data_IF_149132500145
#
_entry.id   IF_149132500145
#
_cell.length_a   1.000
_cell.length_b   1.000
_cell.length_c   1.000
_cell.angle_alpha   90.00
_cell.angle_beta   90.00
_cell.angle_gamma   90.00
#
_symmetry.space_group_name_H-M   'P 1'
#
loop_
_entity.id
_entity.type
_entity.pdbx_description
1 polymer ?
#
# COMPACT_ATOMS: atom_id res chain seq x y z
N UNK A 1 46.09 5.56 -7.84
CA UNK A 1 46.38 4.40 -7.18
C UNK A 1 45.55 3.69 -5.99
N UNK A 2 44.52 3.22 -5.66
CA UNK A 2 44.25 2.46 -4.40
C UNK A 2 43.56 1.13 -4.84
N UNK A 3 44.01 0.36 -3.81
CA UNK A 3 43.69 -1.02 -4.52
C UNK A 3 42.72 -1.35 -3.59
N UNK A 4 42.08 -2.06 -3.99
CA UNK A 4 40.50 -3.16 -3.95
C UNK A 4 41.28 -4.07 -3.04
N UNK A 5 40.40 -4.44 -1.79
CA UNK A 5 40.82 -5.37 -0.96
C UNK A 5 39.32 -6.04 -0.83
N UNK A 6 39.00 -7.17 -1.52
CA UNK A 6 37.45 -7.88 -1.65
C UNK A 6 38.13 -8.88 -0.50
N UNK A 7 37.28 -8.72 0.80
CA UNK A 7 37.78 -9.98 1.98
C UNK A 7 36.61 -9.83 2.54
N UNK A 8 35.49 -11.03 2.59
CA UNK A 8 34.24 -11.72 3.06
C UNK A 8 34.21 -10.87 4.60
N UNK A 9 32.73 -10.95 5.03
CA UNK A 9 31.91 -12.06 5.74
C UNK A 9 30.97 -10.78 6.36
N UNK A 10 29.44 -11.45 6.07
CA UNK A 10 28.33 -10.86 7.02
C UNK A 10 27.79 -9.49 7.03
N UNK A 11 26.71 -10.11 6.06
CA UNK A 11 25.43 -9.54 5.84
C UNK A 11 25.50 -8.15 6.00
N UNK A 12 25.98 -7.06 6.08
CA UNK A 12 25.39 -5.52 5.09
C UNK A 12 24.20 -5.90 4.17
N UNK A 13 23.04 -6.01 5.21
CA UNK A 13 22.01 -4.69 4.62
C UNK A 13 22.97 -3.72 4.09
N UNK A 14 23.27 -3.52 3.17
CA UNK A 14 23.20 -2.01 2.32
C UNK A 14 21.80 -2.39 1.52
N UNK A 15 20.82 -1.52 2.74
CA UNK A 15 19.17 -1.29 2.00
C UNK A 15 20.03 0.09 1.06
N UNK A 16 20.61 -0.24 0.11
CA UNK A 16 21.09 1.10 -0.70
C UNK A 16 20.09 0.22 -2.01
N UNK A 17 18.64 -0.30 -2.07
CA UNK A 17 17.79 -0.27 -3.19
C UNK A 17 16.87 0.92 -2.51
N UNK A 18 16.83 1.65 -3.56
CA UNK A 18 15.72 3.42 -3.65
C UNK A 18 14.56 2.66 -3.58
N UNK A 19 13.99 1.59 -3.81
CA UNK A 19 12.74 0.80 -3.97
C UNK A 19 12.04 0.52 -3.25
N UNK A 20 12.44 0.09 -2.02
CA UNK A 20 11.68 -0.03 -0.77
C UNK A 20 11.15 0.63 0.15
N UNK A 21 9.70 1.02 -0.73
CA UNK A 21 8.58 1.97 -0.21
C UNK A 21 8.97 2.32 1.37
N UNK A 22 9.11 3.58 1.36
CA UNK A 22 9.19 4.16 2.24
C UNK A 22 7.89 3.95 3.13
N UNK A 23 7.64 3.79 4.66
CA UNK A 23 6.61 4.08 5.36
C UNK A 23 6.56 5.51 5.19
N UNK A 24 5.38 6.32 4.64
CA UNK A 24 4.96 7.39 5.14
C UNK A 24 5.18 7.26 6.69
N UNK A 25 6.11 8.14 6.47
CA UNK A 25 6.40 8.17 8.19
C UNK A 25 5.30 9.50 8.26
N UNK A 26 4.46 9.57 9.57
CA UNK A 26 3.24 10.85 10.01
C UNK A 26 4.50 11.61 9.77
N UNK A 27 4.81 12.36 8.55
CA UNK A 27 5.76 13.60 8.87
C UNK A 27 4.14 14.83 9.00
N UNK A 28 4.43 15.34 10.46
CA UNK A 28 3.67 16.11 10.72
C UNK A 28 3.66 17.37 9.33
N UNK A 29 4.42 17.49 8.51
CA UNK A 29 4.00 18.45 7.17
C UNK A 29 3.37 17.68 6.37
N UNK A 30 2.69 16.53 6.49
CA UNK A 30 1.96 15.80 5.35
C UNK A 30 0.29 16.49 5.97
N UNK A 31 0.69 16.11 7.40
CA UNK A 31 -0.56 16.77 7.63
C UNK A 31 -0.90 18.24 7.75
N UNK A 32 -0.23 19.00 7.88
CA UNK A 32 0.16 20.21 7.81
C UNK A 32 -0.49 21.04 6.08
N UNK A 33 -0.31 19.80 4.88
CA UNK A 33 -0.21 20.12 3.48
C UNK A 33 -2.10 19.87 3.39
N UNK A 34 -2.50 18.80 3.77
CA UNK A 34 -4.33 18.39 3.82
C UNK A 34 -4.14 17.01 3.21
N UNK A 35 -2.80 16.29 3.25
CA UNK A 35 -2.58 15.14 2.55
C UNK A 35 -3.93 14.02 2.46
N UNK A 36 -3.99 13.71 1.17
CA UNK A 36 -4.92 12.31 1.59
C UNK A 36 -5.04 11.45 2.76
N UNK A 37 -5.94 11.02 3.23
CA UNK A 37 -5.94 10.12 4.56
C UNK A 37 -6.47 8.56 4.05
N UNK A 38 -6.13 7.45 4.02
CA UNK A 38 -6.74 6.67 3.01
C UNK A 38 -6.05 5.28 4.21
N UNK A 39 -7.33 4.56 4.44
CA UNK A 39 -6.88 3.35 4.99
C UNK A 39 -6.02 2.21 4.40
N UNK A 40 -5.06 1.67 5.13
CA UNK A 40 -4.23 0.89 4.39
C UNK A 40 -4.39 -0.51 5.17
N UNK A 41 -4.38 -1.26 4.64
CA UNK A 41 -4.49 -2.75 5.05
C UNK A 41 -4.92 -3.97 4.55
N UNK A 42 -5.22 -4.94 4.95
CA UNK A 42 -5.53 -6.87 4.70
C UNK A 42 -7.14 -6.98 5.38
N UNK A 43 -8.30 -7.00 4.61
CA UNK A 43 -9.45 -7.33 5.24
C UNK A 43 -9.44 -8.65 4.49
N UNK A 44 -9.84 -9.96 4.98
CA UNK A 44 -10.50 -11.31 4.57
C UNK A 44 -11.34 -12.19 5.74
N UNK A 45 -12.49 -12.98 5.01
CA UNK A 45 -12.88 -13.70 5.62
C UNK A 45 -11.87 -14.68 5.85
N UNK A 46 -10.90 -15.46 5.41
CA UNK A 46 -10.39 -16.01 6.07
C UNK A 46 -9.76 -15.47 7.83
N UNK A 47 -10.26 -16.45 8.90
CA UNK A 47 -9.87 -16.54 10.03
C UNK A 47 -10.81 -14.65 10.58
N UNK A 48 -11.65 -14.39 9.66
CA UNK A 48 -12.15 -12.75 10.35
C UNK A 48 -10.90 -11.92 10.25
N UNK A 49 -10.37 -12.07 9.48
CA UNK A 49 -8.85 -11.02 9.51
C UNK A 49 -9.21 -9.55 9.25
N UNK A 50 -9.23 -8.60 9.71
CA UNK A 50 -9.41 -6.91 9.53
C UNK A 50 -8.21 -6.40 10.32
N UNK A 51 -7.03 -6.26 9.62
CA UNK A 51 -5.54 -5.77 9.77
C UNK A 51 -5.37 -4.48 9.55
N UNK A 52 -5.17 -3.07 9.92
CA UNK A 52 -4.87 -2.04 9.01
C UNK A 52 -4.99 -0.19 9.83
N UNK A 53 -4.11 0.52 9.52
CA UNK A 53 -4.52 1.91 9.84
C UNK A 53 -4.48 2.92 8.70
N UNK A 54 -4.94 3.80 9.44
CA UNK A 54 -4.84 5.05 8.44
C UNK A 54 -3.59 5.79 8.41
N UNK A 55 -3.47 6.18 6.95
CA UNK A 55 -2.33 6.41 6.96
C UNK A 55 -2.46 7.98 5.91
N UNK A 56 -1.36 8.78 5.92
CA UNK A 56 -1.51 9.79 4.65
C UNK A 56 -0.88 8.92 3.59
N UNK A 57 -1.40 9.42 2.34
CA UNK A 57 -0.75 9.03 1.00
C UNK A 57 -0.47 10.13 0.23
N UNK A 58 0.37 9.93 -0.57
CA UNK A 58 0.40 10.56 -1.76
C UNK A 58 0.32 10.29 -3.10
N UNK A 59 -1.03 10.52 -3.60
CA UNK A 59 -1.63 10.01 -4.58
C UNK A 59 -3.12 9.39 -3.89
N UNK A 60 -3.44 8.26 -4.32
CA UNK A 60 -5.21 7.53 -3.95
C UNK A 60 -5.32 7.31 -3.36
N UNK A 61 -6.42 7.05 -2.50
CA UNK A 61 -6.63 6.06 -1.87
C UNK A 61 -7.69 4.61 -2.90
N UNK A 62 -6.78 3.31 -2.61
CA UNK A 62 -7.12 1.96 -3.09
C UNK A 62 -7.82 1.37 -2.65
N UNK A 63 -8.12 0.09 -3.36
CA UNK A 63 -8.16 -1.08 -2.84
C UNK A 63 -8.19 -2.10 -3.80
N UNK A 64 -7.87 -3.67 -3.85
CA UNK A 64 -7.91 -4.85 -4.60
C UNK A 64 -8.34 -5.42 -4.41
N UNK A 65 -9.29 -6.34 -4.70
CA UNK A 65 -10.30 -7.36 -3.91
C UNK A 65 -10.04 -9.06 -5.29
N UNK A 66 -9.43 -9.83 -4.66
CA UNK A 66 -9.86 -10.96 -5.09
C UNK A 66 -10.30 -12.49 -4.28
N UNK A 67 -10.80 -13.65 -4.70
CA UNK A 67 -11.39 -14.07 -4.22
C UNK A 67 -9.76 -15.95 -4.44
N UNK A 68 -9.35 -16.27 -3.45
CA UNK A 68 -8.58 -17.45 -3.52
C UNK A 68 -8.73 -18.33 -2.42
N UNK A 69 -9.08 -19.81 -3.29
CA UNK A 69 -9.53 -20.80 -2.14
C UNK A 69 -10.82 -21.07 -1.25
N UNK A 70 -11.56 -20.32 -2.08
CA UNK A 70 -13.00 -20.01 -1.45
C UNK A 70 -13.01 -18.99 -0.29
N UNK A 71 -11.95 -18.16 -0.35
CA UNK A 71 -12.23 -16.91 0.62
C UNK A 71 -11.72 -15.53 -0.18
N UNK A 72 -12.85 -14.34 0.43
CA UNK A 72 -12.42 -13.13 -0.49
C UNK A 72 -11.49 -12.45 0.37
N UNK A 73 -10.26 -11.72 -0.47
CA UNK A 73 -9.45 -10.92 -0.10
C UNK A 73 -9.47 -9.06 -0.39
N UNK A 74 -9.15 -8.51 0.14
CA UNK A 74 -9.23 -6.86 -0.03
C UNK A 74 -8.01 -6.65 0.41
N UNK A 75 -7.70 -5.98 -0.31
CA UNK A 75 -6.02 -5.62 0.25
C UNK A 75 -6.46 -3.51 0.32
N UNK A 76 -6.40 -2.88 0.67
CA UNK A 76 -5.99 -1.26 0.57
C UNK A 76 -4.88 -0.34 0.91
N UNK A 77 -4.96 0.17 -0.08
CA UNK A 77 -3.39 0.87 0.01
C UNK A 77 -3.48 2.11 -0.69
N UNK A 78 -2.50 3.07 -0.22
CA UNK A 78 -2.39 4.23 -1.24
C UNK A 78 -1.56 3.78 -2.84
N UNK A 79 -2.49 4.35 -4.07
CA UNK A 79 -2.01 3.75 -4.94
C UNK A 79 -1.58 5.22 -5.36
N UNK A 80 -0.52 4.74 -6.33
CA UNK A 80 0.36 6.52 -7.30
C UNK A 80 -1.18 6.68 -8.61
N UNK A 81 -0.88 8.14 -8.62
CA UNK A 81 -2.40 8.37 -9.32
C UNK A 81 -1.74 8.00 -11.06
N UNK A 82 -0.68 7.49 -11.23
CA UNK A 82 -0.13 7.07 -12.66
C UNK A 82 -0.95 5.62 -12.64
N UNK A 83 -0.62 4.60 -11.46
CA UNK A 83 -0.96 3.73 -11.70
C UNK A 83 -3.01 4.05 -11.54
N UNK A 84 -3.43 4.37 -11.12
CA UNK A 84 -4.86 4.42 -11.00
C UNK A 84 -5.65 5.00 -12.40
N UNK A 85 -4.62 6.05 -12.88
CA UNK A 85 -4.98 6.42 -14.55
C UNK A 85 -4.77 4.98 -15.37
N UNK A 86 -3.70 4.55 -15.51
CA UNK A 86 -3.21 3.58 -16.35
C UNK A 86 -4.30 2.51 -16.48
N UNK A 87 -4.77 2.00 -15.07
CA UNK A 87 -5.33 0.70 -14.95
C UNK A 87 -7.05 1.31 -15.34
N UNK A 88 -7.20 2.40 -15.23
CA UNK A 88 -8.40 3.23 -15.44
C UNK A 88 -9.55 2.82 -14.13
N UNK A 89 -9.26 3.32 -13.19
CA UNK A 89 -9.09 2.69 -11.63
C UNK A 89 -10.38 3.88 -11.12
N UNK A 90 -9.52 5.42 -11.94
CA UNK A 90 -10.58 6.88 -11.05
C UNK A 90 -11.58 6.76 -10.56
N UNK A 91 -11.80 6.95 -9.55
CA UNK A 91 -13.69 7.03 -9.07
C UNK A 91 -14.05 6.00 -9.84
N UNK A 92 -13.63 4.96 -9.46
CA UNK A 92 -14.83 3.88 -10.42
C UNK A 92 -13.93 2.66 -9.90
N UNK A 93 -14.61 1.81 -9.75
CA UNK A 93 -14.49 0.01 -9.21
C UNK A 93 -14.40 -1.12 -10.78
N UNK A 94 -13.39 -1.30 -11.36
CA UNK A 94 -13.35 -2.42 -12.35
C UNK A 94 -12.45 -3.56 -12.04
N UNK A 95 -12.20 -4.40 -12.72
CA UNK A 95 -11.79 -5.56 -13.23
C UNK A 95 -10.32 -4.92 -13.67
N UNK A 96 -9.28 -5.02 -13.18
CA UNK A 96 -7.45 -4.59 -13.42
C UNK A 96 -7.42 -5.49 -14.55
N UNK A 97 -7.03 -4.48 -16.14
CA UNK A 97 -7.02 -4.91 -17.47
C UNK A 97 -6.03 -5.93 -17.31
N UNK A 98 -4.81 -5.84 -16.36
CA UNK A 98 -3.82 -6.88 -16.71
C UNK A 98 -4.18 -8.23 -15.55
N UNK A 99 -5.47 -8.28 -15.34
CA UNK A 99 -5.62 -9.26 -14.43
C UNK A 99 -6.94 -9.44 -14.03
N UNK A 100 -7.87 -10.63 -14.75
CA UNK A 100 -9.47 -10.59 -14.71
C UNK A 100 -9.91 -10.69 -13.44
N UNK A 101 -8.79 -11.19 -12.33
CA UNK A 101 -9.56 -11.96 -10.93
C UNK A 101 -9.12 -10.77 -10.51
N UNK A 102 -8.60 -9.93 -10.38
CA UNK A 102 -8.30 -9.10 -9.62
C UNK A 102 -9.43 -7.64 -9.98
N UNK A 103 -9.90 -7.22 -8.84
CA UNK A 103 -11.19 -5.97 -8.95
C UNK A 103 -10.36 -5.11 -7.91
N UNK A 104 -9.66 -3.71 -9.18
CA UNK A 104 -9.11 -2.53 -8.80
C UNK A 104 -10.48 -1.42 -8.07
N UNK A 105 -10.29 -0.46 -7.12
CA UNK A 105 -10.30 0.82 -7.03
C UNK A 105 -9.76 1.95 -6.43
N UNK A 106 -9.69 3.36 -7.36
CA UNK A 106 -9.22 4.08 -6.71
C UNK A 106 -10.19 5.62 -6.30
N UNK A 107 -9.91 6.22 -5.22
CA UNK A 107 -10.88 7.47 -5.09
C UNK A 107 -9.98 8.64 -4.44
N UNK A 108 -10.04 9.99 -4.47
CA UNK A 108 -9.37 10.97 -4.03
C UNK A 108 -10.02 11.59 -2.64
N UNK A 109 -10.47 11.23 -1.64
CA UNK A 109 -11.41 11.81 -0.61
C UNK A 109 -10.90 10.83 0.62
N UNK A 110 -10.86 11.44 2.09
CA UNK A 110 -10.54 10.39 3.10
C UNK A 110 -11.77 9.10 2.90
N UNK A 111 -10.44 8.60 3.45
CA UNK A 111 -10.77 7.31 3.78
C UNK A 111 -12.21 6.31 2.56
N UNK A 112 -12.18 7.45 1.76
CA UNK A 112 -12.77 6.33 0.53
C UNK A 112 -12.76 5.44 -0.06
N UNK A 113 -11.54 4.54 0.00
CA UNK A 113 -11.66 3.12 -0.06
C UNK A 113 -12.27 1.85 0.84
N UNK A 114 -12.32 2.52 1.52
CA UNK A 114 -13.32 1.72 3.18
C UNK A 114 -14.70 2.20 3.50
N UNK A 115 -15.39 3.18 2.24
CA UNK A 115 -17.02 3.57 2.39
C UNK A 115 -17.52 2.80 2.11
N UNK A 116 -18.87 2.47 2.92
CA UNK A 116 -19.48 1.44 2.98
C UNK A 116 -19.17 0.22 4.05
N UNK A 117 -18.11 0.03 4.19
CA UNK A 117 -17.56 -1.00 5.26
C UNK A 117 -17.84 -0.89 6.59
N UNK A 118 -17.58 -1.93 7.48
CA UNK A 118 -17.73 -1.41 8.78
C UNK A 118 -16.10 -1.73 9.72
N UNK A 119 -14.82 -1.27 8.29
CA UNK A 119 -13.92 -0.91 9.18
C UNK A 119 -13.55 0.55 9.97
N UNK A 120 -13.48 0.16 10.86
CA UNK A 120 -12.80 1.56 11.91
C UNK A 120 -11.67 2.11 11.52
N UNK A 121 -12.03 3.39 10.99
CA UNK A 121 -10.91 4.17 10.80
C UNK A 121 -10.46 4.99 11.66
N UNK A 122 -11.21 5.24 13.14
CA UNK A 122 -11.09 6.19 14.02
C UNK A 122 -9.79 5.42 15.28
N UNK A 123 -9.36 3.99 14.91
CA UNK A 123 -8.20 3.69 15.72
C UNK A 123 -7.28 4.14 15.85
N UNK A 124 -6.53 4.90 17.14
CA UNK A 124 -5.72 5.82 17.23
C UNK A 124 -4.69 5.25 16.70
N UNK A 125 -3.87 5.86 16.25
CA UNK A 125 -2.24 5.41 15.06
C UNK A 125 -1.34 5.19 16.85
N UNK A 126 -0.95 3.26 17.28
CA UNK A 126 -0.44 3.61 18.06
C UNK A 126 1.18 4.22 17.47
N UNK A 127 1.90 5.36 18.26
CA UNK A 127 2.93 5.90 17.82
C UNK A 127 3.64 4.68 17.41
N UNK A 128 3.86 4.52 16.50
CA UNK A 128 5.12 3.46 15.90
C UNK A 128 6.64 3.58 17.13
N UNK A 129 6.69 2.18 17.89
CA UNK A 129 7.81 2.16 19.16
C UNK A 129 9.08 2.54 18.49
N UNK A 130 9.29 1.70 17.30
CA UNK A 130 10.32 1.87 15.94
C UNK A 130 9.34 1.47 14.53
N UNK A 131 9.84 2.25 13.53
CA UNK A 131 9.23 2.43 12.06
C UNK A 131 9.43 0.75 11.71
N UNK A 132 8.23 0.08 11.82
CA UNK A 132 8.31 -1.24 10.91
C UNK A 132 8.33 -1.08 9.55
N UNK A 133 9.45 -1.18 8.56
CA UNK A 133 9.14 -1.03 6.90
C UNK A 133 8.74 -2.66 6.80
N UNK A 134 7.14 -2.27 5.83
CA UNK A 134 6.74 -3.53 5.38
C UNK A 134 6.87 -3.06 3.64
N UNK A 135 7.43 -3.77 2.88
CA UNK A 135 6.88 -3.76 1.50
C UNK A 135 5.50 -3.65 1.00
N UNK A 136 4.71 -2.49 0.57
CA UNK A 136 3.87 -2.29 0.06
C UNK A 136 4.04 -2.66 -1.84
N UNK A 137 3.35 -3.49 -1.78
CA UNK A 137 3.55 -3.78 -3.31
C UNK A 137 2.74 -4.88 -4.05
N UNK A 138 1.84 -5.00 -5.23
CA UNK A 138 0.88 -6.18 -5.93
C UNK A 138 1.91 -6.19 -6.98
N UNK A 139 1.97 -7.60 -6.99
CA UNK A 139 2.89 -8.61 -8.66
C UNK A 139 1.65 -9.01 -8.98
N UNK A 140 1.46 -8.43 -10.49
CA UNK A 140 0.72 -8.92 -11.47
C UNK A 140 1.45 -9.29 -12.55
N UNK A 141 1.34 -10.36 -12.43
CA UNK A 141 1.81 -11.67 -13.34
C UNK A 141 3.25 -11.72 -14.27
N UNK A 142 3.73 -11.65 -12.32
CA UNK A 142 5.39 -11.27 -12.50
C UNK A 142 6.06 -10.31 -12.30
N UNK A 143 4.45 -8.97 -12.68
CA UNK A 143 5.29 -7.94 -12.46
C UNK A 143 4.97 -7.06 -11.20
N UNK A 144 5.80 -6.47 -10.58
CA UNK A 144 5.84 -6.05 -9.27
C UNK A 144 5.39 -4.25 -9.62
N UNK A 145 4.07 -3.99 -8.84
CA UNK A 145 3.63 -2.76 -8.81
C UNK A 145 4.09 -2.05 -7.91
N UNK A 146 4.69 -1.42 -7.25
CA UNK A 146 5.54 -0.48 -6.16
C UNK A 146 4.29 0.09 -6.09
N UNK A 147 4.16 0.12 -4.46
CA UNK A 147 2.88 1.33 -4.17
C UNK A 147 3.92 2.26 -4.06
N UNK A 148 2.85 3.41 -3.58
CA UNK A 148 3.39 4.73 -3.53
C UNK A 148 4.12 4.72 -2.31
N UNK A 149 5.45 5.87 -2.59
CA UNK A 149 5.88 5.92 -1.62
C UNK A 149 5.08 7.30 -0.21
#
# INVERSE_FOLDING_TARGET
>A
MRLGLCLALVATCLALDRNVGYLMSRNIQDAANGQLRCFVGIVTNYNNTSIGTEVFCNGLCGSISTSAGGYNFTTYNCFPTSFCDSAGLNETCTTVYSDRDLTGCCCGTDNCNVAGTNINTTIPIAPPEEPIACYSGVSINGVNQLGSE
#
